data_IF_586245053664
#
_entry.id   IF_586245053664
#
_cell.length_a   1.000
_cell.length_b   1.000
_cell.length_c   1.000
_cell.angle_alpha   90.00
_cell.angle_beta   90.00
_cell.angle_gamma   90.00
#
_symmetry.space_group_name_H-M   'P 1'
#
loop_
_entity.id
_entity.type
_entity.pdbx_description
1 polymer ?
#
# COMPACT_ATOMS: atom_id res chain seq x y z
N UNK A 1 13.39 -6.01 46.37
CA UNK A 1 14.43 -5.48 45.37
C UNK A 1 13.94 -5.03 44.08
N UNK A 2 13.99 -3.93 43.40
CA UNK A 2 13.99 -3.43 41.81
C UNK A 2 14.71 -4.46 41.19
N UNK A 3 13.78 -5.46 40.27
CA UNK A 3 14.91 -6.25 39.66
C UNK A 3 15.25 -5.29 37.57
N UNK A 4 16.62 -5.69 38.27
CA UNK A 4 17.07 -4.81 36.64
C UNK A 4 16.91 -5.91 35.36
N UNK A 5 16.69 -5.26 34.12
CA UNK A 5 16.48 -6.93 32.99
C UNK A 5 17.16 -6.34 31.98
N UNK A 6 17.79 -6.81 31.26
CA UNK A 6 18.16 -5.86 29.99
C UNK A 6 17.59 -6.30 28.74
N UNK A 7 16.94 -5.58 28.00
CA UNK A 7 15.37 -5.50 27.59
C UNK A 7 16.04 -5.41 25.84
N UNK A 8 17.27 -4.90 25.49
CA UNK A 8 17.60 -4.66 24.26
C UNK A 8 19.08 -4.51 24.39
N UNK A 9 19.87 -5.47 23.74
CA UNK A 9 21.55 -5.54 23.51
C UNK A 9 21.97 -5.27 21.95
N UNK A 10 22.64 -4.27 21.77
CA UNK A 10 23.31 -4.97 20.08
C UNK A 10 24.78 -4.40 20.07
N UNK A 11 25.53 -5.00 19.52
CA UNK A 11 26.97 -4.59 19.15
C UNK A 11 27.05 -4.06 17.63
N UNK A 12 26.16 -3.58 17.17
CA UNK A 12 26.14 -3.31 15.50
C UNK A 12 26.47 -1.64 15.49
N UNK A 13 26.96 -1.25 14.98
CA UNK A 13 27.07 0.14 14.49
C UNK A 13 26.02 0.48 13.57
N UNK A 14 25.03 1.73 14.92
CA UNK A 14 23.99 2.17 14.29
C UNK A 14 24.05 3.51 13.52
N UNK A 15 23.86 3.74 12.21
CA UNK A 15 23.93 5.34 12.00
C UNK A 15 22.91 5.96 12.20
N UNK A 16 23.22 7.03 12.55
CA UNK A 16 21.85 8.17 13.07
C UNK A 16 21.92 9.06 11.96
N UNK A 17 23.53 9.77 11.42
CA UNK A 17 22.62 10.93 10.48
C UNK A 17 24.61 11.25 10.02
N UNK A 18 24.61 11.82 8.66
CA UNK A 18 25.61 12.51 7.50
C UNK A 18 25.34 13.48 7.27
N UNK A 19 26.56 14.41 7.50
CA UNK A 19 27.03 15.81 6.96
C UNK A 19 27.95 15.66 5.72
N UNK A 20 26.90 15.68 4.74
CA UNK A 20 27.96 16.05 3.71
C UNK A 20 29.12 15.25 2.62
N UNK A 21 28.57 13.93 2.48
CA UNK A 21 29.61 12.99 1.57
C UNK A 21 29.05 13.66 -0.03
N UNK A 22 30.17 14.34 -0.54
CA UNK A 22 29.70 14.91 -2.10
C UNK A 22 29.04 13.74 -3.11
N UNK A 23 29.11 12.29 -2.81
CA UNK A 23 28.66 11.26 -3.35
C UNK A 23 27.51 10.24 -3.15
N UNK A 24 27.03 10.88 -1.67
CA UNK A 24 26.00 10.40 -0.35
C UNK A 24 24.98 11.38 -0.76
N UNK A 25 23.88 11.00 -0.43
CA UNK A 25 22.56 11.63 -0.25
C UNK A 25 22.49 12.31 1.29
N UNK A 26 22.46 13.57 1.19
CA UNK A 26 22.69 14.76 2.42
C UNK A 26 21.48 13.77 3.25
N UNK A 27 22.24 13.23 4.41
CA UNK A 27 20.87 12.68 5.90
C UNK A 27 20.80 13.75 6.25
N UNK A 28 19.82 14.47 5.99
CA UNK A 28 18.97 15.24 7.65
C UNK A 28 18.50 14.61 8.01
N UNK A 29 19.29 14.77 9.74
CA UNK A 29 18.38 13.69 10.81
C UNK A 29 17.57 13.16 11.05
N UNK A 30 18.14 11.85 10.79
CA UNK A 30 17.49 10.50 11.06
C UNK A 30 17.10 10.25 12.38
N UNK A 31 16.32 9.94 12.51
CA UNK A 31 15.89 9.43 13.54
C UNK A 31 15.95 7.61 13.37
N UNK A 32 16.24 6.73 14.48
CA UNK A 32 16.58 5.14 15.17
C UNK A 32 15.65 5.45 16.17
N UNK A 33 15.07 3.74 15.88
CA UNK A 33 14.44 3.25 17.36
C UNK A 33 14.19 2.25 17.72
N UNK A 34 14.08 2.06 19.01
CA UNK A 34 14.73 0.65 19.70
C UNK A 34 13.22 0.46 20.70
N UNK A 35 12.81 -0.84 20.22
CA UNK A 35 11.50 -1.22 20.95
C UNK A 35 11.48 -1.78 22.27
N UNK A 36 10.81 -1.35 22.84
CA UNK A 36 11.19 -2.15 24.70
C UNK A 36 9.98 -3.31 24.62
N UNK A 37 9.97 -4.32 25.39
CA UNK A 37 8.71 -4.18 26.18
C UNK A 37 8.09 -3.95 27.01
N UNK A 38 7.02 -3.95 27.37
CA UNK A 38 5.86 -3.22 28.47
C UNK A 38 6.99 -2.74 29.56
N UNK A 39 6.40 -1.26 29.68
CA UNK A 39 6.75 -0.80 31.00
C UNK A 39 5.36 -0.30 31.97
N UNK A 40 5.60 -0.26 33.36
CA UNK A 40 4.69 0.05 34.20
C UNK A 40 4.95 1.03 34.54
N UNK A 41 4.13 1.97 35.00
CA UNK A 41 4.23 3.17 35.35
C UNK A 41 5.40 3.55 36.81
N UNK A 42 6.30 4.11 36.22
CA UNK A 42 7.29 4.12 37.26
C UNK A 42 8.37 3.36 37.67
N UNK A 43 8.08 2.32 36.09
CA UNK A 43 9.84 1.61 35.65
C UNK A 43 10.46 2.90 35.61
N UNK A 44 12.42 2.40 35.63
CA UNK A 44 13.03 2.85 35.47
C UNK A 44 13.67 2.43 33.52
N UNK A 45 13.93 3.11 33.19
CA UNK A 45 14.84 2.19 31.63
C UNK A 45 16.11 3.61 31.56
N UNK A 46 17.11 2.51 31.65
CA UNK A 46 18.45 3.03 31.28
C UNK A 46 19.10 2.82 30.01
N UNK A 47 19.43 3.79 29.59
CA UNK A 47 19.40 3.65 27.98
C UNK A 47 21.41 3.69 27.65
N UNK A 48 22.33 3.31 27.08
CA UNK A 48 23.55 2.90 27.17
C UNK A 48 24.10 2.65 25.73
N UNK A 49 24.97 4.20 25.33
CA UNK A 49 25.68 3.54 24.11
C UNK A 49 27.02 4.33 24.13
N UNK A 50 27.65 3.66 23.00
CA UNK A 50 29.34 4.60 23.01
C UNK A 50 28.97 5.06 21.44
N UNK A 51 29.06 6.46 21.40
CA UNK A 51 28.67 7.61 20.80
C UNK A 51 30.34 7.75 19.42
N UNK A 52 29.90 7.90 18.93
CA UNK A 52 30.76 8.65 17.40
C UNK A 52 30.39 10.18 16.80
N UNK A 53 30.94 10.86 17.06
CA UNK A 53 30.44 12.29 16.16
C UNK A 53 29.29 13.02 16.83
N UNK A 54 29.01 12.49 18.21
CA UNK A 54 27.29 13.37 18.54
C UNK A 54 28.20 14.43 18.92
N UNK A 55 27.52 15.52 18.20
CA UNK A 55 27.18 16.77 18.10
C UNK A 55 25.98 17.94 18.35
N UNK A 56 24.78 17.38 17.92
CA UNK A 56 23.31 17.95 18.18
C UNK A 56 22.77 16.56 18.05
N UNK A 57 22.15 15.95 19.25
CA UNK A 57 21.10 14.66 19.02
C UNK A 57 20.59 14.82 20.05
N UNK A 58 19.26 14.29 20.03
CA UNK A 58 18.65 13.87 20.65
C UNK A 58 17.70 12.68 21.37
N UNK A 59 17.36 12.17 22.09
CA UNK A 59 16.59 10.72 22.71
C UNK A 59 15.20 10.89 23.35
N UNK A 60 14.35 10.25 22.46
CA UNK A 60 12.66 10.66 23.30
C UNK A 60 12.39 8.93 23.60
N UNK A 61 11.54 9.28 24.58
CA UNK A 61 10.55 8.12 25.36
C UNK A 61 9.80 8.97 25.91
N UNK A 62 8.66 8.12 25.15
CA UNK A 62 7.08 8.01 25.91
C UNK A 62 6.90 9.72 25.92
N UNK A 63 7.40 10.65 25.14
CA UNK A 63 6.96 11.68 25.02
C UNK A 63 8.12 12.63 25.89
N UNK A 64 9.01 11.92 26.55
CA UNK A 64 9.63 13.01 27.12
C UNK A 64 11.08 12.93 26.36
N UNK A 65 11.69 14.14 26.19
CA UNK A 65 13.17 14.17 24.76
C UNK A 65 14.10 15.06 26.06
N UNK A 66 15.05 14.14 25.90
CA UNK A 66 16.40 14.61 26.26
C UNK A 66 17.61 15.03 25.61
N UNK A 67 18.41 15.79 25.52
CA UNK A 67 19.75 15.99 24.28
C UNK A 67 20.72 14.90 25.02
N UNK A 68 21.28 14.45 24.02
CA UNK A 68 22.45 13.72 24.07
C UNK A 68 24.05 14.45 24.74
N UNK A 69 24.50 14.42 25.35
CA UNK A 69 26.16 14.98 25.59
C UNK A 69 26.63 14.55 24.58
N UNK A 70 27.36 16.24 23.96
CA UNK A 70 27.72 16.34 22.73
C UNK A 70 29.35 15.71 23.07
N UNK A 71 29.77 15.34 22.03
CA UNK A 71 31.51 15.08 22.30
C UNK A 71 32.13 16.43 22.00
N UNK A 72 33.46 16.44 22.38
CA UNK A 72 34.13 17.84 22.18
C UNK A 72 35.44 17.29 21.28
N UNK A 73 35.57 18.20 20.15
CA UNK A 73 36.79 18.25 19.56
C UNK A 73 38.32 18.03 19.66
N UNK A 74 38.54 16.96 19.48
CA UNK A 74 40.26 16.82 20.19
C UNK A 74 40.69 18.01 19.94
N UNK A 75 42.18 17.92 20.57
CA UNK A 75 43.41 19.12 19.89
C UNK A 75 43.68 19.14 18.33
N UNK A 76 43.58 20.20 17.80
CA UNK A 76 43.76 20.15 16.02
C UNK A 76 42.70 19.49 15.06
N UNK A 77 41.86 18.85 15.85
CA UNK A 77 40.12 18.66 14.87
C UNK A 77 38.68 19.62 14.89
N UNK A 78 38.21 19.86 14.28
CA UNK A 78 37.33 20.60 14.10
C UNK A 78 35.74 19.83 14.32
N UNK A 79 35.92 18.40 14.57
CA UNK A 79 34.73 17.97 14.68
C UNK A 79 35.22 16.38 15.82
N UNK A 80 34.39 15.87 15.98
CA UNK A 80 34.13 14.87 17.02
C UNK A 80 34.39 13.50 16.69
N UNK A 81 35.13 13.31 15.35
CA UNK A 81 35.00 11.97 14.49
C UNK A 81 35.98 10.74 15.50
N UNK A 82 35.58 10.45 16.72
CA UNK A 82 36.03 9.40 17.45
C UNK A 82 34.97 8.40 17.97
N UNK A 83 35.16 7.54 19.02
CA UNK A 83 34.46 6.35 19.24
C UNK A 83 34.74 7.13 20.71
N UNK A 84 33.60 7.51 21.58
CA UNK A 84 33.78 8.36 23.13
C UNK A 84 33.57 7.17 24.19
N UNK A 85 33.10 7.39 25.54
CA UNK A 85 33.18 6.36 26.26
C UNK A 85 31.63 6.20 26.23
N UNK A 86 31.41 4.98 26.64
CA UNK A 86 30.17 4.73 27.27
C UNK A 86 29.47 5.59 28.00
N UNK A 87 28.51 6.00 27.51
CA UNK A 87 27.55 7.25 28.05
C UNK A 87 26.20 6.31 28.48
N UNK A 88 25.44 6.71 29.55
CA UNK A 88 23.84 6.36 29.72
C UNK A 88 23.03 7.65 30.22
N UNK A 89 21.50 7.46 29.25
CA UNK A 89 20.60 7.94 29.54
C UNK A 89 19.64 7.72 30.32
N UNK A 90 19.26 7.91 31.66
CA UNK A 90 17.57 7.45 32.32
C UNK A 90 16.55 8.15 32.33
N UNK A 91 15.30 7.44 32.10
CA UNK A 91 13.62 7.15 31.96
C UNK A 91 13.49 6.98 32.93
N UNK A 92 11.97 7.73 33.26
CA UNK A 92 11.18 6.97 34.56
C UNK A 92 10.30 7.03 33.55
N UNK A 93 9.22 6.11 33.47
CA UNK A 93 8.08 5.66 32.63
C UNK A 93 6.76 6.58 33.47
N UNK A 94 6.10 7.36 32.37
CA UNK A 94 5.29 8.85 33.12
C UNK A 94 3.69 7.97 33.67
N UNK A 95 3.77 6.76 32.76
CA UNK A 95 2.87 6.27 32.78
C UNK A 95 2.99 4.57 32.02
N UNK A 96 1.91 3.35 32.67
CA UNK A 96 1.73 2.38 31.69
C UNK A 96 2.22 2.27 30.36
N UNK A 97 2.90 1.32 29.52
CA UNK A 97 2.68 1.67 27.74
C UNK A 97 3.35 0.13 27.28
N UNK A 98 2.39 0.06 26.76
CA UNK A 98 2.52 -1.09 25.61
C UNK A 98 3.69 -0.91 24.72
N UNK A 99 5.05 -1.66 24.49
CA UNK A 99 6.00 -1.65 23.68
C UNK A 99 6.94 -0.19 23.98
N UNK A 100 6.91 0.54 24.42
CA UNK A 100 7.14 1.87 24.32
C UNK A 100 8.06 2.00 23.35
N UNK A 101 8.85 2.80 22.28
CA UNK A 101 10.37 2.95 21.92
C UNK A 101 11.14 4.24 22.82
N UNK A 102 12.37 3.60 22.18
CA UNK A 102 13.62 4.98 22.32
C UNK A 102 13.40 5.42 20.58
N UNK A 103 13.42 6.16 20.95
CA UNK A 103 13.76 7.40 19.62
C UNK A 103 15.01 8.22 19.45
N UNK A 104 16.27 7.37 18.68
CA UNK A 104 17.15 8.58 19.13
C UNK A 104 17.67 9.20 17.68
N UNK A 105 17.74 11.00 17.67
CA UNK A 105 17.38 11.53 16.71
C UNK A 105 18.52 12.79 16.08
N UNK A 106 19.80 12.46 15.32
CA UNK A 106 20.28 13.64 15.06
C UNK A 106 19.77 15.09 14.56
N UNK A 107 20.37 16.28 15.30
CA UNK A 107 19.69 17.29 14.46
C UNK A 107 20.71 18.08 13.77
N UNK A 108 20.12 18.75 13.08
CA UNK A 108 21.06 19.68 11.84
C UNK A 108 22.09 20.74 12.92
N UNK A 109 23.55 20.22 12.54
CA UNK A 109 24.65 20.56 12.43
C UNK A 109 25.15 22.17 11.95
N UNK A 110 25.64 23.20 12.66
CA UNK A 110 25.08 24.91 11.97
C UNK A 110 26.12 24.74 10.79
N UNK A 111 26.27 24.71 9.57
CA UNK A 111 26.92 25.09 8.66
C UNK A 111 28.40 25.80 9.32
N UNK A 112 29.37 25.60 9.32
CA UNK A 112 30.94 25.68 9.42
C UNK A 112 31.36 25.94 8.28
N UNK A 113 31.46 27.14 7.55
CA UNK A 113 31.54 27.45 6.15
C UNK A 113 32.95 27.48 5.77
N UNK A 114 33.27 26.15 6.10
CA UNK A 114 34.23 25.20 5.36
C UNK A 114 33.79 23.48 5.31
N UNK A 115 34.21 23.73 3.81
CA UNK A 115 32.92 21.97 3.41
C UNK A 115 34.40 20.75 3.42
N UNK A 116 35.19 20.44 4.17
CA UNK A 116 35.86 19.57 4.26
C UNK A 116 36.17 18.74 5.62
N UNK A 117 35.31 18.82 6.60
CA UNK A 117 35.52 17.61 7.10
C UNK A 117 33.91 16.90 7.60
N UNK A 118 34.16 15.67 7.21
CA UNK A 118 33.09 14.57 7.05
C UNK A 118 32.54 14.15 8.72
N UNK A 119 31.19 14.31 8.99
CA UNK A 119 31.02 13.55 10.27
C UNK A 119 29.71 12.90 9.94
N UNK A 120 29.85 11.25 10.92
CA UNK A 120 29.37 10.47 10.50
C UNK A 120 28.61 10.28 12.25
N UNK A 121 27.31 10.94 12.27
CA UNK A 121 26.82 10.52 13.41
C UNK A 121 26.57 8.95 14.05
N UNK A 122 27.45 7.99 14.67
CA UNK A 122 26.94 6.78 15.33
C UNK A 122 26.81 6.45 16.34
N UNK A 123 25.87 5.15 16.85
CA UNK A 123 26.20 4.46 18.22
C UNK A 123 26.52 2.86 17.75
N UNK A 124 27.13 2.58 19.27
CA UNK A 124 27.29 1.28 19.16
C UNK A 124 27.27 0.87 20.46
N UNK A 125 27.95 -0.89 20.89
CA UNK A 125 27.04 -1.08 22.30
C UNK A 125 25.91 -0.89 22.86
N UNK A 126 24.78 -0.44 21.88
CA UNK A 126 23.74 -0.03 22.66
C UNK A 126 22.94 -1.24 23.80
N UNK A 127 22.57 -0.70 24.61
CA UNK A 127 22.12 -1.34 26.00
C UNK A 127 21.11 -0.49 26.78
N UNK A 128 19.41 -1.63 26.33
CA UNK A 128 18.45 -0.93 27.52
C UNK A 128 18.22 -2.04 28.53
N UNK A 129 18.37 -1.28 30.00
CA UNK A 129 17.86 -2.05 30.39
C UNK A 129 16.25 -1.51 31.20
N UNK A 130 15.82 -2.20 31.75
CA UNK A 130 14.23 -1.87 32.43
C UNK A 130 14.77 -2.11 33.72
N UNK A 131 14.46 -1.59 34.64
CA UNK A 131 14.21 -1.26 36.17
C UNK A 131 13.04 -1.58 36.41
N UNK A 132 12.13 -2.61 36.83
CA UNK A 132 11.10 -2.59 37.42
C UNK A 132 10.73 -2.22 38.79
N UNK A 133 9.75 -0.81 38.67
CA UNK A 133 9.31 0.20 40.07
C UNK A 133 8.59 -1.11 40.75
N UNK A 134 9.13 -1.29 42.10
CA UNK A 134 9.11 -2.40 43.03
C UNK A 134 7.58 -2.11 44.07
N UNK A 135 6.01 -2.00 43.35
CA UNK A 135 4.43 -2.30 43.79
C UNK A 135 3.99 -3.70 43.12
N UNK A 136 4.05 -4.47 44.73
CA UNK A 136 2.99 -5.58 45.25
C UNK A 136 1.90 -5.83 44.26
N UNK A 137 2.17 -7.01 43.49
CA UNK A 137 0.89 -7.97 43.16
C UNK A 137 -0.30 -8.06 44.24
N UNK A 138 -1.12 -7.55 43.20
CA UNK A 138 -2.53 -8.19 43.90
C UNK A 138 -3.05 -9.23 42.49
N UNK A 139 -3.62 -10.62 42.84
CA UNK A 139 -3.97 -11.45 41.81
C UNK A 139 -5.83 -11.20 41.71
N UNK A 140 -5.98 -10.63 40.91
CA UNK A 140 -8.08 -10.88 40.81
C UNK A 140 -7.83 -12.43 39.98
N UNK A 141 -8.90 -12.55 40.86
CA UNK A 141 -9.23 -14.24 39.89
C UNK A 141 -10.39 -14.27 38.87
N UNK A 142 -10.13 -14.45 38.03
CA UNK A 142 -10.54 -14.79 36.75
C UNK A 142 -11.97 -15.50 36.53
N UNK A 143 -12.59 -14.90 36.54
CA UNK A 143 -14.30 -15.94 35.47
C UNK A 143 -14.14 -16.11 33.72
N UNK A 144 -14.60 -16.89 33.15
CA UNK A 144 -14.50 -17.37 32.08
C UNK A 144 -15.67 -16.69 31.13
N UNK A 145 -14.95 -15.88 30.13
CA UNK A 145 -15.77 -14.97 29.25
C UNK A 145 -14.82 -15.62 28.49
N UNK A 146 -15.80 -15.56 26.75
CA UNK A 146 -15.48 -16.74 25.40
C UNK A 146 -14.19 -16.36 24.60
N UNK A 147 -13.37 -17.48 24.55
CA UNK A 147 -11.88 -17.23 23.63
C UNK A 147 -12.54 -16.54 22.16
N UNK A 148 -11.74 -15.53 22.86
CA UNK A 148 -11.43 -14.17 22.08
C UNK A 148 -10.20 -14.95 21.13
N UNK A 149 -10.30 -14.59 19.27
CA UNK A 149 -9.32 -14.92 18.90
C UNK A 149 -8.18 -14.93 19.51
N UNK A 150 -6.89 -15.64 19.14
CA UNK A 150 -5.43 -15.17 19.76
C UNK A 150 -5.21 -13.82 19.36
N UNK A 151 -4.10 -13.29 20.21
CA UNK A 151 -3.56 -11.83 19.62
C UNK A 151 -3.02 -12.47 18.94
N UNK A 152 -2.69 -11.22 17.56
CA UNK A 152 -1.68 -11.38 16.55
C UNK A 152 -0.23 -11.34 16.74
N UNK A 153 0.58 -12.16 16.44
CA UNK A 153 2.09 -11.24 16.76
C UNK A 153 2.20 -10.21 16.80
N UNK A 154 2.98 -9.83 17.51
CA UNK A 154 3.23 -8.05 17.43
C UNK A 154 4.30 -7.35 16.90
N UNK A 155 3.59 -6.61 16.00
CA UNK A 155 4.39 -6.84 14.67
C UNK A 155 3.80 -7.19 13.81
N UNK A 156 3.28 -7.94 13.43
CA UNK A 156 2.33 -8.60 12.14
C UNK A 156 1.66 -7.81 11.29
N UNK A 157 1.25 -6.54 12.11
CA UNK A 157 0.26 -6.04 10.66
C UNK A 157 1.07 -5.05 10.04
N UNK A 158 2.61 -4.43 10.90
CA UNK A 158 3.48 -3.78 9.97
C UNK A 158 4.06 -4.80 9.29
N UNK A 159 4.90 -5.66 9.58
CA UNK A 159 5.02 -6.71 8.26
C UNK A 159 4.18 -7.18 7.11
N UNK A 160 2.82 -7.03 7.97
CA UNK A 160 2.07 -7.72 6.95
C UNK A 160 1.74 -6.49 5.74
N UNK A 161 2.16 -4.72 6.30
CA UNK A 161 1.42 -4.14 5.39
C UNK A 161 3.07 -3.73 4.36
N UNK A 162 3.80 -3.73 4.99
CA UNK A 162 5.14 -2.97 4.91
C UNK A 162 6.12 -4.00 3.61
N UNK A 163 5.77 -5.36 3.84
CA UNK A 163 6.46 -6.56 3.02
C UNK A 163 5.40 -6.84 2.13
N UNK A 164 3.86 -6.72 1.82
CA UNK A 164 3.11 -7.00 0.80
C UNK A 164 3.19 -6.44 -0.62
N UNK A 165 3.20 -6.99 -1.64
CA UNK A 165 2.86 -6.38 -2.32
C UNK A 165 1.70 -6.32 -2.88
N UNK A 166 0.56 -5.25 -2.39
CA UNK A 166 -0.44 -5.08 -2.71
C UNK A 166 -0.99 -4.70 -4.37
N UNK A 167 -2.23 -5.03 -4.50
CA UNK A 167 -2.96 -4.63 -5.97
C UNK A 167 -2.44 -2.78 -6.09
N UNK A 168 -2.27 -2.79 -7.31
CA UNK A 168 -2.74 -1.18 -7.47
C UNK A 168 -3.85 -0.61 -7.31
N UNK A 169 -4.59 0.57 -6.82
CA UNK A 169 -5.43 0.95 -6.39
C UNK A 169 -6.96 1.57 -7.28
N UNK A 170 -7.07 0.02 -7.55
CA UNK A 170 -8.54 -0.54 -7.74
C UNK A 170 -8.67 -1.19 -8.78
N UNK A 171 -7.69 -1.81 -9.29
CA UNK A 171 -7.33 -3.10 -10.08
C UNK A 171 -6.77 -3.91 -9.75
N UNK A 172 -7.26 -5.62 -10.13
CA UNK A 172 -6.27 -6.52 -9.55
C UNK A 172 -5.24 -7.12 -10.88
N UNK A 173 -4.40 -5.73 -10.74
CA UNK A 173 -3.47 -5.72 -11.72
C UNK A 173 -1.97 -6.41 -10.42
N UNK A 174 -2.28 -7.84 -10.60
CA UNK A 174 -0.70 -8.04 -10.41
C UNK A 174 0.30 -9.24 -11.23
N UNK A 175 0.16 -8.70 -12.48
CA UNK A 175 0.55 -9.59 -13.72
C UNK A 175 -0.24 -10.87 -13.99
N UNK A 176 -0.68 -11.24 -14.90
CA UNK A 176 -1.17 -12.92 -15.01
C UNK A 176 0.56 -12.94 -16.33
N UNK A 177 1.16 -13.32 -15.60
CA UNK A 177 2.37 -14.00 -16.61
C UNK A 177 3.76 -13.25 -15.95
N UNK A 178 4.65 -13.83 -15.70
CA UNK A 178 6.23 -13.99 -15.25
C UNK A 178 6.80 -12.64 -15.74
N UNK A 179 6.55 -11.76 -16.05
CA UNK A 179 7.23 -10.50 -16.52
C UNK A 179 6.25 -9.06 -16.32
N UNK A 180 6.96 -8.98 -15.12
CA UNK A 180 6.40 -6.96 -14.85
C UNK A 180 4.81 -6.75 -14.32
N UNK A 181 4.84 -7.16 -13.22
CA UNK A 181 3.12 -7.00 -12.89
C UNK A 181 2.81 -6.01 -11.55
N UNK A 182 1.62 -5.04 -12.31
CA UNK A 182 2.00 -3.54 -11.59
C UNK A 182 1.40 -3.83 -10.18
N UNK A 183 2.01 -3.07 -8.92
CA UNK A 183 1.50 -3.04 -7.81
C UNK A 183 1.88 -1.79 -6.90
N UNK A 184 1.23 -1.75 -5.07
CA UNK A 184 1.85 -0.95 -4.96
C UNK A 184 2.65 -1.54 -3.40
N UNK A 185 3.79 -0.66 -3.01
CA UNK A 185 4.30 -1.12 -1.35
C UNK A 185 4.25 0.12 -0.44
N UNK A 186 3.43 -0.50 0.53
CA UNK A 186 3.37 0.73 1.43
C UNK A 186 4.34 0.75 2.83
N UNK A 187 5.19 1.55 2.56
CA UNK A 187 6.85 1.52 3.60
C UNK A 187 6.96 3.18 4.48
N UNK A 188 7.62 2.30 5.47
CA UNK A 188 7.49 3.68 6.65
C UNK A 188 8.72 4.93 6.19
N UNK A 189 9.81 5.01 4.89
CA UNK A 189 10.14 5.75 4.29
C UNK A 189 9.76 6.24 2.96
N UNK A 190 8.68 5.47 2.63
CA UNK A 190 8.19 5.93 1.13
C UNK A 190 7.18 4.86 1.02
N UNK A 191 5.88 5.68 -0.09
CA UNK A 191 5.38 4.47 -0.77
C UNK A 191 6.27 4.22 -2.19
N UNK A 192 6.07 3.58 -3.00
CA UNK A 192 6.37 3.25 -4.38
C UNK A 192 5.33 2.07 -5.00
N UNK A 193 5.46 2.47 -6.53
CA UNK A 193 4.05 1.76 -7.34
C UNK A 193 5.15 0.76 -8.34
N UNK A 194 4.73 -0.23 -8.76
CA UNK A 194 5.21 -0.44 -10.18
C UNK A 194 4.22 -0.78 -10.77
N UNK A 195 4.63 0.11 -12.56
CA UNK A 195 3.87 -0.14 -13.33
C UNK A 195 4.16 -0.69 -14.98
N UNK A 196 4.05 -1.69 -15.10
CA UNK A 196 4.33 -2.26 -16.53
C UNK A 196 5.99 -2.49 -16.16
N UNK A 197 6.55 -2.57 -15.06
CA UNK A 197 7.69 -3.18 -14.74
C UNK A 197 8.63 -2.10 -14.11
N UNK A 198 7.99 -0.90 -14.37
CA UNK A 198 8.68 0.67 -14.21
C UNK A 198 8.08 0.74 -12.76
N UNK A 199 9.26 1.13 -11.83
CA UNK A 199 9.51 2.11 -10.40
C UNK A 199 9.47 2.94 -10.39
N UNK A 200 8.02 3.33 -9.80
CA UNK A 200 7.50 5.20 -9.23
C UNK A 200 7.79 5.66 -8.06
N UNK A 201 9.02 5.82 -7.71
CA UNK A 201 8.81 6.22 -6.11
C UNK A 201 8.62 7.85 -5.41
N UNK A 202 8.16 7.49 -4.47
CA UNK A 202 7.74 9.05 -4.14
C UNK A 202 9.35 9.34 -3.23
N UNK A 203 10.73 9.30 -4.44
CA UNK A 203 11.84 9.84 -4.14
C UNK A 203 12.00 11.44 -3.69
N UNK A 204 11.31 11.79 -3.76
CA UNK A 204 11.20 13.60 -3.73
C UNK A 204 10.46 13.63 -2.57
N UNK A 205 9.78 12.81 -1.20
CA UNK A 205 8.58 12.48 -0.96
C UNK A 205 8.51 12.15 0.50
N UNK A 206 8.50 13.19 1.55
CA UNK A 206 8.57 13.25 2.75
C UNK A 206 7.54 12.01 3.58
N UNK A 207 8.12 11.37 4.34
CA UNK A 207 7.11 10.35 4.61
C UNK A 207 6.65 11.68 5.86
N UNK A 208 5.31 11.85 6.18
CA UNK A 208 4.98 13.03 7.46
C UNK A 208 4.97 12.01 8.51
N UNK A 209 4.47 10.69 7.90
CA UNK A 209 3.57 9.60 9.18
C UNK A 209 3.81 8.42 8.23
N UNK A 210 4.24 7.61 9.30
CA UNK A 210 3.43 6.22 9.41
C UNK A 210 3.08 5.61 10.60
N UNK A 211 1.90 4.92 10.54
CA UNK A 211 1.43 4.42 11.80
C UNK A 211 0.43 3.10 11.97
N UNK A 212 0.81 2.36 12.92
CA UNK A 212 0.10 0.99 12.93
C UNK A 212 -0.45 0.87 14.18
N UNK A 213 -1.77 0.53 14.02
CA UNK A 213 -2.61 -0.31 15.08
C UNK A 213 -2.52 -1.36 15.29
N UNK A 214 -1.71 -2.47 15.85
CA UNK A 214 -1.39 -3.88 15.68
C UNK A 214 -2.82 -4.84 16.13
N UNK A 215 -4.08 -3.90 17.30
CA UNK A 215 -5.03 -4.58 17.63
C UNK A 215 -5.93 -4.56 16.77
N UNK A 216 -6.62 -3.20 16.42
CA UNK A 216 -7.36 -2.63 15.43
C UNK A 216 -6.72 -2.95 13.79
N UNK A 217 -5.79 -3.55 13.79
CA UNK A 217 -4.81 -4.04 12.31
C UNK A 217 -5.33 -2.73 11.32
N UNK A 218 -5.39 -1.66 11.60
CA UNK A 218 -5.28 -0.64 10.86
C UNK A 218 -3.48 0.02 10.94
N UNK A 219 -3.48 0.54 9.38
CA UNK A 219 -2.58 1.95 9.54
C UNK A 219 -3.09 2.86 8.89
N UNK A 220 -2.27 4.07 9.11
CA UNK A 220 -2.51 5.54 8.65
C UNK A 220 -1.18 5.64 8.39
N UNK A 221 -0.97 6.07 6.79
CA UNK A 221 0.22 6.85 6.15
C UNK A 221 -0.05 8.22 5.61
N UNK A 222 0.87 8.69 5.72
CA UNK A 222 1.01 10.60 4.48
C UNK A 222 2.26 10.43 3.80
N UNK A 223 2.35 10.64 2.56
CA UNK A 223 3.17 10.82 1.72
C UNK A 223 3.16 12.53 1.18
N UNK A 224 3.97 13.05 1.25
CA UNK A 224 4.33 14.44 0.16
C UNK A 224 5.10 14.08 -0.83
N UNK A 225 4.98 14.44 -2.43
CA UNK A 225 5.77 15.17 -2.89
C UNK A 225 6.09 16.14 -3.38
N UNK A 226 7.83 16.26 -3.71
CA UNK A 226 8.08 18.17 -3.96
C UNK A 226 8.63 18.09 -5.41
N UNK A 227 8.42 19.21 -6.00
CA UNK A 227 8.68 19.46 -7.35
C UNK A 227 9.78 20.55 -6.95
N UNK A 228 11.06 21.05 -8.19
CA UNK A 228 11.85 22.15 -8.35
C UNK A 228 10.86 23.62 -8.76
N UNK A 229 9.80 23.48 -8.71
CA UNK A 229 8.73 24.97 -9.03
C UNK A 229 8.37 25.30 -7.98
N UNK A 230 8.42 24.46 -6.74
CA UNK A 230 7.87 24.80 -5.46
C UNK A 230 8.17 24.49 -4.37
N UNK A 231 8.13 25.31 -2.88
CA UNK A 231 8.43 24.78 -1.86
C UNK A 231 7.56 24.15 -1.11
N UNK A 232 6.75 23.83 -1.92
CA UNK A 232 5.32 23.34 -1.15
C UNK A 232 4.95 21.95 -1.43
N UNK A 233 4.36 20.99 -0.90
CA UNK A 233 4.48 19.65 -1.35
C UNK A 233 3.43 19.96 -2.67
N UNK A 234 3.93 19.45 -3.87
CA UNK A 234 3.54 19.00 -4.94
C UNK A 234 2.14 18.07 -4.83
N UNK A 235 2.13 17.09 -4.18
CA UNK A 235 1.09 16.29 -3.92
C UNK A 235 0.94 15.69 -2.27
N UNK A 236 -0.06 15.28 -2.03
CA UNK A 236 0.06 15.18 -0.47
C UNK A 236 -0.74 13.61 -0.79
N UNK A 237 -0.31 12.51 -0.58
CA UNK A 237 -1.60 11.28 -0.75
C UNK A 237 -1.12 10.76 1.23
N UNK A 238 -2.96 10.67 1.58
CA UNK A 238 -3.49 10.00 2.81
C UNK A 238 -3.84 8.86 2.31
N UNK A 239 -3.28 7.62 3.41
CA UNK A 239 -3.81 6.60 3.26
C UNK A 239 -4.24 6.15 5.08
N UNK A 240 -5.50 5.61 4.87
CA UNK A 240 -5.95 4.91 6.23
C UNK A 240 -6.61 3.70 5.70
N UNK A 241 -5.86 2.29 6.28
CA UNK A 241 -5.75 1.17 5.61
C UNK A 241 -6.65 0.67 7.05
N UNK A 242 -7.08 -0.52 7.00
CA UNK A 242 -8.02 -1.59 7.75
C UNK A 242 -6.97 -3.11 7.05
N UNK A 243 -6.98 -3.65 7.78
CA UNK A 243 -6.39 -5.06 6.91
C UNK A 243 -7.33 -6.33 8.01
N UNK A 244 -8.20 -6.96 6.46
CA UNK A 244 -9.11 -7.80 7.37
C UNK A 244 -8.66 -9.07 7.46
N UNK A 245 -9.37 -10.13 7.83
CA UNK A 245 -9.03 -11.32 8.18
C UNK A 245 -8.99 -12.21 7.09
N UNK A 246 -9.81 -11.98 6.12
CA UNK A 246 -9.86 -12.63 4.85
C UNK A 246 -8.22 -12.55 3.45
N UNK A 247 -7.68 -11.29 4.36
CA UNK A 247 -6.02 -10.84 4.13
C UNK A 247 -6.48 -9.62 3.14
N UNK A 248 -7.55 -9.07 2.84
CA UNK A 248 -7.55 -7.70 1.81
C UNK A 248 -7.50 -6.80 2.60
N UNK A 249 -6.88 -5.65 1.77
CA UNK A 249 -6.65 -3.98 3.03
C UNK A 249 -7.96 -2.77 2.29
N UNK A 250 -8.69 -3.13 3.22
CA UNK A 250 -9.69 -1.93 2.63
C UNK A 250 -8.91 -0.58 2.87
N UNK A 251 -8.73 0.20 2.00
CA UNK A 251 -8.19 1.52 2.19
C UNK A 251 -9.02 2.77 1.40
N UNK A 252 -8.94 3.79 2.53
CA UNK A 252 -8.97 4.99 2.07
C UNK A 252 -8.01 6.15 1.23
N UNK A 253 -7.99 6.58 0.58
CA UNK A 253 -7.18 7.29 -0.17
C UNK A 253 -7.60 8.64 -0.15
N UNK A 254 -6.83 9.87 0.20
CA UNK A 254 -7.27 10.87 -0.26
C UNK A 254 -5.58 11.66 -0.78
N UNK A 255 -5.83 12.00 -1.88
CA UNK A 255 -5.07 12.46 -2.20
C UNK A 255 -5.09 14.31 -2.64
N UNK A 256 -4.32 14.49 -2.77
CA UNK A 256 -4.58 16.32 -2.66
C UNK A 256 -3.10 17.13 -3.79
N UNK A 257 -3.30 17.79 -4.74
CA UNK A 257 -2.70 18.10 -5.60
C UNK A 257 -2.55 19.63 -5.33
N UNK A 258 -1.56 19.85 -5.43
CA UNK A 258 -1.08 21.54 -5.42
C UNK A 258 -1.76 22.34 -7.04
N UNK A 259 -3.24 23.45 -6.23
CA UNK A 259 -3.24 24.61 -7.37
C UNK A 259 -2.16 25.34 -7.73
N UNK A 260 -1.57 24.95 -8.77
CA UNK A 260 -0.35 26.01 -9.68
C UNK A 260 -1.00 27.36 -9.57
N UNK A 261 -1.74 27.85 -9.50
CA UNK A 261 -2.18 29.46 -9.73
C UNK A 261 -2.26 29.65 -8.28
N UNK A 262 -1.80 28.89 -7.01
CA UNK A 262 -1.50 29.93 -5.90
C UNK A 262 -0.02 29.02 -5.57
N UNK A 263 0.87 28.13 -5.93
CA UNK A 263 1.90 27.08 -5.90
C UNK A 263 3.41 28.21 -5.31
N UNK A 264 3.00 29.70 -5.64
CA UNK A 264 4.11 30.44 -4.74
C UNK A 264 3.34 31.30 -3.45
N UNK A 265 1.98 30.77 -3.19
CA UNK A 265 1.92 31.56 -1.51
C UNK A 265 2.45 30.93 -0.71
N UNK A 266 2.57 32.01 0.22
CA UNK A 266 3.16 31.02 1.53
C UNK A 266 2.03 29.73 1.91
N UNK A 267 0.45 30.21 1.92
CA UNK A 267 0.11 28.79 1.85
C UNK A 267 -0.71 28.20 0.55
N UNK A 268 -0.52 27.72 -0.36
CA UNK A 268 -1.49 26.84 -1.57
C UNK A 268 -2.34 26.50 -1.17
N UNK A 269 -3.45 26.73 -2.31
CA UNK A 269 -4.33 25.76 -2.60
C UNK A 269 -4.01 24.25 -2.42
N UNK A 270 -5.31 23.37 -2.38
CA UNK A 270 -4.88 22.19 -2.58
C UNK A 270 -6.07 21.83 -3.16
N UNK A 271 -6.37 20.79 -4.28
CA UNK A 271 -7.50 20.05 -4.83
C UNK A 271 -7.38 18.80 -3.75
N UNK A 272 -8.26 18.02 -3.59
CA UNK A 272 -8.70 16.97 -2.88
C UNK A 272 -9.84 15.82 -3.26
N UNK A 273 -8.99 14.97 -3.79
CA UNK A 273 -10.31 13.41 -4.17
C UNK A 273 -9.86 12.47 -3.53
N UNK A 274 -10.95 12.22 -2.71
CA UNK A 274 -10.82 10.87 -2.05
C UNK A 274 -11.43 9.39 -2.65
N UNK A 275 -10.90 8.67 -2.52
CA UNK A 275 -11.60 7.01 -3.17
C UNK A 275 -10.75 5.75 -2.14
N UNK A 276 -11.94 5.24 -1.83
CA UNK A 276 -11.90 3.93 -1.58
C UNK A 276 -11.83 2.80 -2.32
N UNK A 277 -10.88 1.67 -1.68
CA UNK A 277 -10.56 0.41 -2.80
C UNK A 277 -10.23 -0.29 -1.61
N UNK A 278 -10.46 -1.57 -1.86
CA UNK A 278 -10.18 -3.14 -1.72
C UNK A 278 -8.85 -3.67 -2.43
N UNK A 279 -7.72 -3.71 -1.30
CA UNK A 279 -6.48 -4.06 -2.46
C UNK A 279 -6.26 -5.69 -1.55
N UNK A 280 -5.76 -5.96 -2.49
CA UNK A 280 -5.16 -8.03 -2.19
C UNK A 280 -3.85 -7.95 -2.64
N UNK A 281 -3.25 -9.00 -1.59
CA UNK A 281 -2.28 -9.16 -1.57
C UNK A 281 -1.56 -10.31 -3.22
N UNK A 282 -0.61 -9.59 -3.79
CA UNK A 282 -1.01 -10.36 -4.97
C UNK A 282 -0.49 -12.27 -5.40
N UNK A 283 0.32 -12.43 -4.35
CA UNK A 283 0.16 -14.19 -3.79
C UNK A 283 -0.97 -14.55 -3.56
N UNK A 284 -2.32 -13.59 -2.99
CA UNK A 284 -3.48 -14.35 -2.60
C UNK A 284 -4.81 -13.64 -3.28
N UNK A 285 -4.21 -13.17 -4.85
CA UNK A 285 -5.61 -12.53 -5.15
C UNK A 285 -6.64 -13.63 -4.97
N UNK A 286 -7.65 -13.04 -4.51
CA UNK A 286 -9.32 -13.83 -4.65
C UNK A 286 -8.91 -14.43 -6.33
N UNK A 287 -8.99 -15.78 -6.02
CA UNK A 287 -10.27 -16.16 -7.72
C UNK A 287 -11.01 -15.69 -7.93
N UNK A 288 -10.77 -14.32 -8.19
CA UNK A 288 -12.39 -13.35 -9.05
C UNK A 288 -12.61 -14.82 -10.48
N UNK A 289 -13.33 -15.49 -9.99
CA UNK A 289 -14.85 -16.25 -10.95
C UNK A 289 -14.82 -14.84 -11.80
N UNK A 290 -15.06 -15.45 -13.11
CA UNK A 290 -15.41 -14.83 -14.44
C UNK A 290 -16.78 -13.91 -13.89
N UNK A 291 -17.60 -15.32 -13.47
CA UNK A 291 -18.87 -15.59 -12.71
C UNK A 291 -19.17 -14.78 -11.33
N UNK A 292 -20.25 -13.82 -11.38
CA UNK A 292 -20.38 -13.05 -9.97
C UNK A 292 -21.35 -14.67 -9.04
N UNK A 293 -21.21 -14.69 -7.71
CA UNK A 293 -21.75 -15.50 -6.90
C UNK A 293 -23.21 -15.87 -7.21
N UNK A 294 -23.99 -16.71 -7.76
CA UNK A 294 -25.36 -17.11 -7.96
C UNK A 294 -25.35 -16.54 -9.39
N UNK A 295 -24.46 -16.63 -10.28
CA UNK A 295 -24.44 -16.17 -11.56
C UNK A 295 -25.30 -17.86 -12.40
N UNK A 296 -26.84 -17.78 -13.37
CA UNK A 296 -27.07 -18.61 -13.51
C UNK A 296 -27.13 -19.22 -14.76
N UNK A 297 -26.22 -18.26 -15.50
CA UNK A 297 -25.85 -18.13 -17.24
C UNK A 297 -24.72 -16.88 -17.38
N UNK A 298 -23.69 -17.39 -17.90
CA UNK A 298 -22.59 -16.69 -18.21
C UNK A 298 -21.89 -16.92 -19.79
N UNK A 299 -21.68 -16.10 -20.04
CA UNK A 299 -21.46 -15.70 -21.98
C UNK A 299 -20.23 -15.19 -21.92
N UNK A 300 -19.13 -15.36 -22.33
CA UNK A 300 -17.75 -14.93 -22.81
C UNK A 300 -17.65 -14.29 -24.21
N UNK A 301 -17.50 -13.22 -24.43
CA UNK A 301 -16.86 -13.20 -25.64
C UNK A 301 -15.38 -13.91 -26.38
N UNK A 302 -15.69 -14.49 -27.39
CA UNK A 302 -14.44 -15.29 -27.86
C UNK A 302 -13.80 -15.56 -29.24
N UNK A 303 -12.52 -15.74 -29.97
CA UNK A 303 -12.44 -15.64 -30.91
C UNK A 303 -13.10 -16.67 -31.80
N UNK A 304 -13.62 -15.95 -33.04
CA UNK A 304 -15.02 -16.90 -33.93
C UNK A 304 -13.94 -18.41 -34.03
N UNK A 305 -13.10 -18.84 -34.37
CA UNK A 305 -12.28 -19.84 -34.48
C UNK A 305 -12.34 -20.62 -33.26
N UNK A 306 -12.51 -20.46 -31.80
CA UNK A 306 -11.75 -21.05 -30.75
C UNK A 306 -13.13 -22.33 -30.66
N UNK A 307 -12.70 -23.77 -30.67
CA UNK A 307 -13.17 -24.93 -30.52
C UNK A 307 -14.16 -25.39 -29.34
N UNK A 308 -15.27 -25.50 -29.53
CA UNK A 308 -15.94 -25.52 -28.30
C UNK A 308 -15.65 -26.88 -27.15
N UNK A 309 -14.77 -26.08 -26.14
CA UNK A 309 -15.04 -27.51 -25.16
C UNK A 309 -15.78 -27.96 -24.49
N UNK A 310 -16.67 -28.58 -24.29
CA UNK A 310 -18.28 -28.46 -23.80
C UNK A 310 -17.74 -28.40 -21.94
N UNK A 311 -17.00 -28.19 -21.06
CA UNK A 311 -16.48 -28.19 -20.11
C UNK A 311 -15.51 -26.83 -19.50
N UNK A 312 -14.90 -26.07 -20.19
CA UNK A 312 -14.75 -24.90 -19.82
C UNK A 312 -15.27 -24.47 -18.84
N UNK A 313 -14.31 -24.19 -17.40
CA UNK A 313 -14.94 -23.59 -16.37
C UNK A 313 -14.83 -21.65 -17.29
N UNK A 314 -15.56 -20.79 -16.61
CA UNK A 314 -16.11 -19.72 -16.66
C UNK A 314 -14.55 -18.76 -16.89
N UNK A 315 -13.49 -18.89 -16.21
CA UNK A 315 -12.31 -18.58 -15.81
C UNK A 315 -11.18 -18.99 -16.44
N UNK A 316 -11.22 -20.25 -16.93
CA UNK A 316 -10.50 -21.05 -17.98
C UNK A 316 -10.72 -20.34 -19.64
N UNK A 317 -11.95 -20.18 -19.20
CA UNK A 317 -12.52 -19.50 -20.94
C UNK A 317 -12.03 -18.30 -21.05
N UNK A 318 -12.54 -17.41 -20.04
CA UNK A 318 -11.90 -16.06 -19.63
C UNK A 318 -10.32 -15.61 -20.09
N UNK A 319 -9.50 -16.55 -19.60
CA UNK A 319 -8.56 -16.50 -19.64
C UNK A 319 -7.59 -17.08 -20.99
N UNK A 320 -8.42 -17.49 -22.01
CA UNK A 320 -8.13 -18.36 -22.99
C UNK A 320 -8.45 -17.07 -23.89
N UNK A 321 -9.77 -16.26 -23.96
CA UNK A 321 -9.87 -15.29 -24.60
C UNK A 321 -8.69 -13.90 -24.53
N UNK A 322 -8.83 -13.68 -23.37
CA UNK A 322 -7.66 -12.51 -22.64
C UNK A 322 -6.45 -13.03 -23.31
N UNK A 323 -5.71 -13.92 -24.03
CA UNK A 323 -4.60 -14.30 -24.20
C UNK A 323 -4.81 -13.83 -25.79
N UNK A 324 -6.12 -15.04 -26.39
CA UNK A 324 -6.57 -15.18 -27.54
C UNK A 324 -7.32 -13.79 -28.39
N UNK A 325 -8.21 -13.47 -27.86
CA UNK A 325 -9.20 -12.19 -28.43
C UNK A 325 -8.41 -11.22 -29.57
N UNK A 326 -8.78 -11.37 -30.62
CA UNK A 326 -8.47 -10.03 -31.51
C UNK A 326 -8.71 -9.23 -31.85
N UNK A 327 -9.74 -8.90 -30.56
CA UNK A 327 -10.08 -7.38 -30.06
C UNK A 327 -9.62 -6.83 -29.18
N UNK A 328 -9.59 -5.57 -28.64
CA UNK A 328 -9.19 -5.36 -27.55
C UNK A 328 -10.32 -4.97 -26.71
N UNK A 329 -11.44 -5.40 -26.50
CA UNK A 329 -12.21 -5.41 -25.42
C UNK A 329 -12.78 -7.66 -25.95
N UNK A 330 -13.30 -7.72 -24.77
CA UNK A 330 -13.85 -8.85 -23.86
C UNK A 330 -14.90 -8.77 -23.31
N UNK A 331 -16.17 -9.20 -23.44
CA UNK A 331 -17.50 -8.59 -22.99
C UNK A 331 -17.56 -10.19 -21.96
N UNK A 332 -18.02 -9.71 -21.17
CA UNK A 332 -18.75 -10.99 -19.73
C UNK A 332 -20.14 -10.56 -20.06
N UNK A 333 -21.26 -11.45 -20.31
CA UNK A 333 -22.45 -10.91 -20.03
C UNK A 333 -22.67 -12.14 -18.97
N UNK A 334 -23.60 -11.97 -17.91
CA UNK A 334 -24.01 -13.00 -16.61
C UNK A 334 -25.28 -12.48 -16.53
N UNK A 335 -25.87 -13.40 -16.19
CA UNK A 335 -27.46 -13.65 -15.47
C UNK A 335 -27.30 -13.77 -13.98
N UNK A 336 -28.17 -12.75 -13.16
CA UNK A 336 -27.55 -12.87 -11.83
C UNK A 336 -28.79 -12.70 -11.01
N UNK A 337 -30.04 -13.41 -10.61
CA UNK A 337 -31.12 -13.35 -9.97
C UNK A 337 -32.18 -12.82 -10.76
N UNK A 338 -32.29 -13.38 -12.10
CA UNK A 338 -32.54 -12.90 -13.21
C UNK A 338 -32.61 -11.81 -13.81
N UNK A 339 -31.51 -11.00 -13.51
CA UNK A 339 -31.05 -9.66 -13.87
C UNK A 339 -29.80 -9.99 -14.86
N UNK A 340 -29.91 -9.24 -16.58
CA UNK A 340 -28.60 -9.49 -17.09
C UNK A 340 -27.56 -8.37 -16.52
N UNK A 341 -26.39 -8.50 -16.69
CA UNK A 341 -25.57 -7.47 -16.28
C UNK A 341 -24.33 -7.81 -17.33
N UNK A 342 -24.10 -6.68 -18.15
CA UNK A 342 -22.67 -6.22 -18.86
C UNK A 342 -21.44 -6.00 -18.11
N UNK A 343 -20.28 -6.57 -18.43
CA UNK A 343 -18.73 -6.09 -18.44
C UNK A 343 -17.58 -6.06 -19.31
N UNK A 344 -17.26 -5.18 -19.71
CA UNK A 344 -16.11 -5.16 -20.43
C UNK A 344 -14.76 -5.17 -19.84
N UNK A 345 -13.96 -6.35 -20.23
CA UNK A 345 -12.53 -6.15 -20.20
C UNK A 345 -11.18 -5.72 -21.10
N UNK A 346 -10.19 -5.60 -21.24
CA UNK A 346 -9.49 -5.28 -21.23
C UNK A 346 -9.21 -6.91 -22.08
N UNK A 347 -8.31 -7.38 -23.29
CA UNK A 347 -7.25 -7.91 -23.62
C UNK A 347 -6.03 -8.29 -23.59
N UNK A 348 -5.20 -8.80 -23.90
CA UNK A 348 -3.88 -9.00 -23.91
C UNK A 348 -3.62 -8.16 -25.33
N UNK A 349 -4.58 -7.95 -26.11
CA UNK A 349 -4.12 -7.44 -27.47
C UNK A 349 -4.16 -6.09 -26.81
N UNK A 350 -5.20 -5.78 -26.08
CA UNK A 350 -5.23 -4.16 -25.94
C UNK A 350 -3.98 -3.57 -25.28
N UNK A 351 -3.61 -4.21 -24.19
CA UNK A 351 -2.41 -3.83 -23.87
C UNK A 351 -0.89 -3.68 -24.91
N UNK A 352 -0.36 -4.12 -25.85
CA UNK A 352 0.43 -3.87 -26.88
C UNK A 352 0.16 -2.66 -27.58
N UNK A 353 -1.88 -2.96 -27.81
CA UNK A 353 -2.03 -1.69 -29.23
C UNK A 353 -1.87 -0.28 -28.68
N UNK A 354 -2.64 -0.25 -27.48
CA UNK A 354 -3.44 1.00 -26.38
C UNK A 354 -3.12 0.81 -25.17
N UNK A 355 -1.99 0.93 -24.79
CA UNK A 355 -1.76 0.37 -23.12
C UNK A 355 -2.20 1.29 -22.13
N UNK A 356 -2.36 2.78 -22.76
CA UNK A 356 -2.64 4.23 -21.71
C UNK A 356 -4.42 3.94 -21.52
N UNK A 357 -4.99 3.39 -22.63
CA UNK A 357 -6.49 3.24 -22.53
C UNK A 357 -7.00 1.86 -22.13
N UNK A 358 -6.17 0.96 -22.33
CA UNK A 358 -6.82 -0.43 -21.53
C UNK A 358 -7.43 -0.28 -20.21
N UNK A 359 -7.08 0.30 -19.31
CA UNK A 359 -7.38 0.39 -17.96
C UNK A 359 -8.75 0.93 -17.66
N UNK A 360 -9.03 1.84 -19.03
CA UNK A 360 -10.79 2.22 -19.31
C UNK A 360 -11.50 1.44 -19.17
N UNK A 361 -11.15 0.35 -20.07
CA UNK A 361 -12.13 -0.55 -20.29
C UNK A 361 -12.54 -1.52 -19.60
N UNK A 362 -12.21 -1.73 -18.25
CA UNK A 362 -12.51 -2.49 -17.16
C UNK A 362 -13.51 -1.95 -16.56
N UNK A 363 -14.91 -1.99 -17.21
CA UNK A 363 -16.09 -1.58 -16.53
C UNK A 363 -17.27 -2.03 -16.75
N UNK A 364 -17.74 -2.17 -15.86
CA UNK A 364 -19.28 -2.72 -15.96
C UNK A 364 -20.45 -1.87 -16.80
N UNK A 365 -21.06 -2.19 -18.12
CA UNK A 365 -21.92 -1.51 -18.62
C UNK A 365 -22.87 -0.49 -18.08
N UNK A 366 -22.72 0.55 -17.98
CA UNK A 366 -23.76 1.66 -17.68
C UNK A 366 -24.77 1.41 -17.54
N UNK A 367 -25.41 0.77 -18.51
CA UNK A 367 -27.30 0.49 -19.15
C UNK A 367 -26.64 -1.10 -19.01
N UNK A 368 -27.91 -1.51 -18.30
CA UNK A 368 -28.39 -3.48 -17.91
C UNK A 368 -29.17 -3.72 -19.11
N UNK A 369 -28.23 -4.75 -19.41
CA UNK A 369 -29.22 -5.73 -20.59
C UNK A 369 -30.73 -5.89 -20.58
N UNK A 370 -31.44 -5.40 -20.81
CA UNK A 370 -32.81 -6.39 -21.02
C UNK A 370 -33.03 -7.38 -21.81
N UNK A 371 -33.75 -8.41 -21.11
CA UNK A 371 -34.17 -9.49 -21.49
C UNK A 371 -35.22 -9.52 -22.43
N UNK A 372 -35.49 -9.57 -24.21
CA UNK A 372 -36.39 -9.62 -24.80
C UNK A 372 -37.28 -10.77 -25.07
N UNK A 373 -36.30 -11.86 -25.11
CA UNK A 373 -36.69 -13.28 -25.39
C UNK A 373 -35.38 -14.31 -24.95
N UNK A 374 -35.66 -15.40 -24.03
CA UNK A 374 -34.76 -16.01 -23.88
C UNK A 374 -34.55 -17.59 -24.76
N UNK A 375 -35.01 -17.72 -25.90
CA UNK A 375 -35.09 -18.44 -26.69
C UNK A 375 -36.09 -18.11 -28.36
N UNK A 376 -35.14 -17.71 -29.37
CA UNK A 376 -33.51 -17.39 -28.88
C UNK A 376 -33.42 -16.09 -28.66
N UNK A 377 -32.32 -16.69 -27.41
CA UNK A 377 -31.86 -15.28 -26.54
C UNK A 377 -31.61 -13.82 -27.81
N UNK A 378 -32.27 -13.15 -26.64
CA UNK A 378 -32.49 -11.51 -27.18
C UNK A 378 -32.27 -10.48 -26.21
N UNK A 379 -31.51 -9.85 -26.13
CA UNK A 379 -30.85 -8.63 -25.07
C UNK A 379 -30.80 -7.29 -25.90
N UNK A 380 -31.36 -6.46 -25.09
CA UNK A 380 -31.70 -4.83 -25.31
C UNK A 380 -30.87 -4.36 -24.58
N UNK A 381 -29.84 -3.52 -25.26
CA UNK A 381 -29.09 -2.44 -24.09
C UNK A 381 -29.60 -1.15 -24.94
N UNK A 382 -30.37 0.00 -23.83
CA UNK A 382 -30.71 1.37 -24.20
C UNK A 382 -29.84 2.42 -23.85
N UNK A 383 -29.51 3.47 -23.86
CA UNK A 383 -28.73 4.45 -23.62
C UNK A 383 -29.28 5.50 -24.12
N UNK A 384 -30.72 6.03 -23.89
CA UNK A 384 -31.82 7.05 -24.21
C UNK A 384 -31.59 7.20 -25.33
N UNK A 385 -31.08 7.19 -26.40
CA UNK A 385 -31.05 7.86 -27.73
C UNK A 385 -30.44 6.63 -28.84
N UNK A 386 -30.55 5.54 -28.72
CA UNK A 386 -29.91 4.86 -29.77
C UNK A 386 -30.30 3.29 -28.35
N UNK A 387 -30.68 2.20 -29.39
CA UNK A 387 -31.27 1.15 -29.07
C UNK A 387 -30.53 -0.05 -29.81
N UNK A 388 -29.55 -0.96 -29.06
CA UNK A 388 -29.21 -1.94 -29.32
C UNK A 388 -29.58 -3.15 -29.18
N UNK A 389 -29.79 -4.16 -30.14
CA UNK A 389 -30.18 -5.24 -30.16
C UNK A 389 -29.07 -6.70 -30.40
N UNK A 390 -28.97 -7.50 -29.16
CA UNK A 390 -28.00 -8.58 -29.26
C UNK A 390 -28.66 -9.78 -29.27
N UNK A 391 -29.02 -10.45 -30.56
CA UNK A 391 -29.70 -11.61 -30.97
C UNK A 391 -28.58 -12.77 -30.99
N UNK A 392 -28.64 -13.95 -30.08
CA UNK A 392 -27.22 -15.06 -30.02
C UNK A 392 -28.47 -16.06 -30.43
N UNK A 393 -27.44 -16.62 -31.86
CA UNK A 393 -27.35 -17.47 -32.40
C UNK A 393 -26.92 -19.21 -31.92
N UNK A 394 -27.26 -19.52 -30.90
CA UNK A 394 -26.51 -20.59 -30.48
C UNK A 394 -26.04 -22.26 -31.46
N UNK A 395 -24.78 -22.86 -30.81
CA UNK A 395 -24.69 -23.94 -31.80
C UNK A 395 -23.62 -24.75 -30.79
N UNK A 396 -24.09 -25.48 -29.92
CA UNK A 396 -23.87 -25.93 -28.46
C UNK A 396 -23.58 -24.77 -27.59
N UNK A 397 -21.85 -24.51 -26.93
CA UNK A 397 -21.92 -23.72 -26.32
C UNK A 397 -21.72 -22.62 -26.88
N UNK A 398 -21.18 -22.42 -28.05
CA UNK A 398 -20.94 -21.11 -28.71
C UNK A 398 -22.28 -20.44 -29.17
N UNK A 399 -22.20 -19.44 -29.39
CA UNK A 399 -23.37 -18.46 -29.74
C UNK A 399 -22.55 -17.54 -30.81
N UNK A 400 -23.03 -17.31 -32.12
CA UNK A 400 -23.14 -15.72 -32.66
C UNK A 400 -24.01 -15.05 -32.34
N UNK A 401 -23.61 -13.68 -32.34
CA UNK A 401 -24.01 -12.65 -31.93
C UNK A 401 -24.17 -11.61 -32.75
N UNK A 402 -25.20 -11.19 -33.30
CA UNK A 402 -25.54 -10.25 -33.87
C UNK A 402 -26.29 -8.99 -33.66
N UNK A 403 -25.43 -7.80 -33.70
CA UNK A 403 -25.53 -6.57 -33.17
C UNK A 403 -25.98 -5.68 -33.82
N UNK A 404 -27.46 -5.47 -34.23
CA UNK A 404 -28.60 -4.41 -34.82
C UNK A 404 -28.56 -2.95 -33.92
N UNK A 405 -28.94 -2.24 -34.32
CA UNK A 405 -29.07 -0.75 -34.12
C UNK A 405 -29.88 -0.36 -34.29
N UNK A 406 -31.18 0.72 -33.72
CA UNK A 406 -32.05 1.40 -33.81
C UNK A 406 -31.53 2.67 -34.91
N UNK A 407 -32.51 3.19 -36.05
CA UNK A 407 -32.45 4.62 -36.59
C UNK A 407 -31.70 5.80 -35.78
N UNK A 408 -31.75 5.67 -34.70
CA UNK A 408 -31.20 6.81 -33.75
C UNK A 408 -29.70 6.55 -33.31
N UNK A 409 -28.93 5.04 -33.46
CA UNK A 409 -27.66 5.06 -33.49
C UNK A 409 -26.52 5.49 -35.22
N UNK A 410 -25.81 6.15 -34.52
CA UNK A 410 -24.31 6.53 -35.32
C UNK A 410 -23.30 5.34 -35.99
N UNK A 411 -24.14 4.03 -35.98
CA UNK A 411 -23.68 2.64 -36.18
C UNK A 411 -24.00 1.56 -36.43
N UNK A 412 -22.79 1.44 -37.38
CA UNK A 412 -23.24 0.14 -38.37
C UNK A 412 -23.19 -1.20 -37.48
N UNK A 413 -24.30 -2.10 -38.02
CA UNK A 413 -24.38 -3.60 -37.35
C UNK A 413 -22.99 -4.19 -37.62
N UNK A 414 -22.97 -4.92 -36.25
CA UNK A 414 -21.86 -6.07 -36.58
C UNK A 414 -21.98 -7.19 -36.19
N UNK A 415 -21.28 -8.07 -36.30
CA UNK A 415 -21.15 -9.46 -35.26
C UNK A 415 -19.81 -10.35 -35.11
N UNK A 416 -20.03 -10.89 -33.73
CA UNK A 416 -18.94 -11.31 -32.93
C UNK A 416 -19.66 -12.58 -32.33
N UNK A 417 -18.70 -13.58 -31.47
CA UNK A 417 -18.62 -14.72 -31.29
C UNK A 417 -19.12 -14.54 -29.60
N UNK A 418 -19.58 -15.57 -28.67
CA UNK A 418 -19.40 -15.44 -27.35
C UNK A 418 -19.75 -16.99 -27.19
N UNK A 419 -19.39 -17.62 -25.78
CA UNK A 419 -19.22 -19.13 -25.86
C UNK A 419 -20.15 -18.92 -24.40
N UNK A 420 -21.13 -19.73 -24.11
CA UNK A 420 -21.58 -20.09 -22.78
C UNK A 420 -20.32 -21.04 -21.61
N UNK A 421 -20.23 -21.28 -20.37
CA UNK A 421 -19.10 -21.49 -19.74
C UNK A 421 -20.17 -21.82 -18.44
N UNK A 422 -19.18 -22.84 -17.49
CA UNK A 422 -19.79 -23.18 -16.24
C UNK A 422 -19.52 -21.93 -15.21
N UNK A 423 -19.94 -21.43 -14.05
CA UNK A 423 -19.91 -20.14 -13.37
C UNK A 423 -18.90 -21.06 -12.33
#
# INVERSE_FOLDING_TARGET
>A
MASSEVVFQTNEKVHVGDEEISSWSPLYGSCVTITLPDVEQGDQVAFYYRPYGVENAQVSFMGMTRLMPAQRPQPGKKRPNYWGEMTRMDFTAPSAGSKPLIEVCAENVSETRQKVDFDDFMMTELVVERIASARRTAPTTVAPTPTAPPPNAPGETLQIITQTNWTLSSSQSCGIGDKETDYQRFLTTEYYNVIGGREFHANDGEVNYFTVDEASRRFGAKYSTYTNLTNAPWNISTYTGQLHDDGSLHIVHEFQQIDTGTMNAPRPNYSLERKEYVLWPCDRLPKKTVAAPGAERVLISVAGSESSQDNLSCDALFAASFERSTSELITTLQKVNGVWQGKNNHSAKCEVTMPNLCPLFNKPWINTPRELAADPLVLRVDDGTCQSDYQFGFNGAMARVDVTYNTGCSREPYSFYMMECRP
#
